data_IF_257083363136
#
_entry.id   IF_257083363136
#
_cell.length_a   1.000
_cell.length_b   1.000
_cell.length_c   1.000
_cell.angle_alpha   90.00
_cell.angle_beta   90.00
_cell.angle_gamma   90.00
#
_symmetry.space_group_name_H-M   'P 1'
#
loop_
_entity.id
_entity.type
_entity.pdbx_description
1 polymer ?
#
# COMPACT_ATOMS: atom_id res chain seq x y z
N UNK A 1 0.59 22.01 -1.43
CA UNK A 1 0.33 20.71 -2.45
C UNK A 1 0.40 19.40 -1.39
N UNK A 2 -0.93 18.37 -1.15
CA UNK A 2 -0.38 16.77 -0.54
C UNK A 2 -0.33 16.20 -1.75
N UNK A 3 0.57 15.42 -1.92
CA UNK A 3 0.68 14.09 -2.94
C UNK A 3 1.21 12.96 -2.18
N UNK A 4 1.17 11.80 -2.99
CA UNK A 4 1.80 10.11 -2.32
C UNK A 4 3.49 11.22 -2.79
N UNK A 5 4.05 9.55 -1.98
CA UNK A 5 5.79 9.96 -2.21
C UNK A 5 6.39 9.04 -3.41
N UNK A 6 5.21 8.70 -4.25
CA UNK A 6 6.08 8.01 -5.51
C UNK A 6 5.95 6.05 -5.46
N UNK A 7 5.87 5.56 -3.90
CA UNK A 7 6.08 4.44 -3.79
C UNK A 7 4.97 3.57 -3.09
N UNK A 8 5.20 2.07 -2.83
CA UNK A 8 4.15 1.60 -2.39
C UNK A 8 4.72 0.11 -1.87
N UNK A 9 3.46 -0.30 -1.01
CA UNK A 9 4.08 -1.36 0.03
C UNK A 9 2.57 -2.30 -0.34
N UNK A 10 2.62 -3.78 -0.50
CA UNK A 10 1.50 -4.47 -1.04
C UNK A 10 2.20 -6.14 -0.78
N UNK A 11 1.52 -6.55 0.15
CA UNK A 11 1.47 -8.00 0.52
C UNK A 11 0.18 -8.93 -0.01
N UNK A 12 0.83 -9.46 -0.55
CA UNK A 12 -0.01 -10.38 -1.48
C UNK A 12 -0.61 -12.12 -0.32
N UNK A 13 -1.65 -12.51 -0.75
CA UNK A 13 -2.01 -14.05 0.12
C UNK A 13 -1.42 -15.17 -0.60
N UNK A 14 -0.81 -14.77 -1.80
CA UNK A 14 0.15 -16.00 -2.25
C UNK A 14 1.44 -15.45 -2.89
N UNK A 15 2.56 -15.75 -3.39
CA UNK A 15 3.82 -15.79 -4.44
C UNK A 15 3.17 -15.70 -5.79
N UNK A 16 1.90 -16.40 -6.29
CA UNK A 16 1.90 -16.32 -7.62
C UNK A 16 0.93 -15.37 -7.66
N UNK A 17 0.17 -14.93 -6.97
CA UNK A 17 -0.47 -13.22 -6.70
C UNK A 17 0.23 -12.34 -7.11
N UNK A 18 1.51 -12.28 -6.59
CA UNK A 18 2.24 -11.56 -6.37
C UNK A 18 2.80 -11.28 -7.77
N UNK A 19 3.42 -12.45 -8.32
CA UNK A 19 3.94 -12.84 -9.79
C UNK A 19 3.25 -12.30 -10.96
N UNK A 20 1.51 -12.45 -10.62
CA UNK A 20 0.86 -12.34 -11.88
C UNK A 20 0.92 -10.69 -12.08
N UNK A 21 0.85 -10.32 -10.58
CA UNK A 21 0.95 -8.45 -10.60
C UNK A 21 1.72 -8.04 -11.05
N UNK A 22 2.83 -8.69 -10.46
CA UNK A 22 4.57 -7.91 -11.12
C UNK A 22 4.56 -7.87 -12.87
N UNK A 23 4.22 -9.39 -13.20
CA UNK A 23 3.94 -9.16 -14.76
C UNK A 23 3.31 -8.30 -15.43
N UNK A 24 1.92 -7.73 -15.22
CA UNK A 24 1.01 -7.26 -15.50
C UNK A 24 0.80 -5.82 -15.16
N UNK A 25 2.17 -4.82 -13.83
CA UNK A 25 2.10 -3.64 -13.75
C UNK A 25 3.62 -3.11 -13.88
N UNK A 26 4.59 -4.14 -14.13
CA UNK A 26 6.27 -3.62 -14.31
C UNK A 26 6.24 -3.05 -15.45
N UNK A 27 6.90 -2.30 -15.85
CA UNK A 27 6.85 -0.92 -16.61
C UNK A 27 5.65 -0.50 -17.01
N UNK A 28 4.40 -0.82 -16.31
CA UNK A 28 3.60 0.20 -17.08
C UNK A 28 3.63 1.92 -16.74
N UNK A 29 3.35 2.39 -17.98
CA UNK A 29 3.53 3.51 -17.70
C UNK A 29 1.82 4.38 -17.82
N UNK A 30 2.01 5.20 -16.66
CA UNK A 30 0.72 5.87 -15.93
C UNK A 30 -0.28 6.47 -16.71
N UNK A 31 0.67 6.70 -18.17
CA UNK A 31 -0.28 7.66 -19.37
C UNK A 31 -1.33 6.47 -19.74
N UNK A 32 -1.40 5.44 -19.77
CA UNK A 32 -1.94 4.31 -20.15
C UNK A 32 -3.07 4.11 -19.45
N UNK A 33 -3.39 4.79 -18.60
CA UNK A 33 -4.30 4.77 -17.74
C UNK A 33 -5.64 5.98 -17.15
N UNK A 34 -5.91 6.10 -16.51
CA UNK A 34 -6.51 7.20 -16.03
C UNK A 34 -5.81 8.85 -15.36
N UNK A 35 -4.70 8.35 -15.54
CA UNK A 35 -3.32 9.59 -15.03
C UNK A 35 -2.93 9.86 -16.87
N UNK A 36 -3.39 9.76 -17.69
CA UNK A 36 -2.58 10.45 -18.93
C UNK A 36 -1.30 11.18 -18.87
N UNK A 37 -1.70 12.49 -17.84
CA UNK A 37 -0.86 13.33 -17.97
C UNK A 37 0.24 13.10 -17.00
N UNK A 38 0.59 11.81 -16.61
CA UNK A 38 1.95 11.59 -15.59
C UNK A 38 2.70 10.83 -16.66
N UNK A 39 4.04 11.53 -16.63
CA UNK A 39 5.30 10.75 -17.33
C UNK A 39 5.89 9.73 -16.43
N UNK A 40 5.23 9.48 -15.58
CA UNK A 40 5.55 8.64 -14.33
C UNK A 40 5.21 6.75 -15.43
N UNK A 41 6.35 5.68 -14.71
CA UNK A 41 6.57 4.26 -14.91
C UNK A 41 6.43 3.84 -13.61
N UNK A 42 5.32 2.65 -13.71
CA UNK A 42 5.15 2.13 -12.61
C UNK A 42 6.88 1.29 -12.30
N UNK A 43 7.31 0.84 -11.44
CA UNK A 43 8.29 -0.12 -11.22
C UNK A 43 7.95 -1.19 -9.59
N UNK A 44 7.49 -2.60 -10.20
CA UNK A 44 7.94 -3.29 -8.88
C UNK A 44 8.87 -3.65 -8.22
N UNK A 45 8.95 -4.09 -7.05
CA UNK A 45 11.03 -4.79 -6.34
C UNK A 45 9.68 -5.32 -4.92
N UNK A 46 10.81 -6.39 -4.89
CA UNK A 46 10.61 -6.86 -3.61
C UNK A 46 10.84 -6.15 -2.81
N UNK A 47 9.93 -6.03 -1.22
CA UNK A 47 9.88 -5.10 -0.21
C UNK A 47 11.40 -5.85 0.53
N UNK A 48 12.15 -4.99 1.54
CA UNK A 48 13.21 -5.83 1.92
C UNK A 48 12.57 -6.35 3.27
N UNK A 49 11.18 -5.89 4.20
CA UNK A 49 10.82 -6.78 5.31
C UNK A 49 9.92 -7.43 4.60
N UNK A 50 9.45 -8.65 4.48
CA UNK A 50 8.82 -9.67 3.64
C UNK A 50 8.04 -9.97 4.75
N UNK A 51 6.89 -10.64 4.36
CA UNK A 51 5.75 -11.48 5.50
C UNK A 51 4.64 -10.32 6.00
N UNK A 52 3.43 -10.64 6.13
CA UNK A 52 2.54 -9.91 6.29
C UNK A 52 2.60 -9.16 8.07
N UNK A 53 3.07 -10.20 8.79
CA UNK A 53 3.29 -9.85 10.43
C UNK A 53 4.92 -9.03 10.30
N UNK A 54 5.69 -9.42 9.72
CA UNK A 54 6.52 -8.64 9.81
C UNK A 54 6.74 -6.91 9.59
N UNK A 55 5.62 -7.37 8.28
CA UNK A 55 5.67 -5.82 7.44
C UNK A 55 4.67 -5.07 8.35
N UNK A 56 3.93 -5.80 8.98
CA UNK A 56 2.69 -4.85 9.94
C UNK A 56 3.57 -4.55 10.97
N UNK A 57 4.37 -5.50 11.91
CA UNK A 57 4.49 -5.02 13.19
C UNK A 57 4.92 -3.12 12.93
N UNK A 58 6.03 -2.77 12.26
CA UNK A 58 6.78 -1.30 12.40
C UNK A 58 5.32 -0.71 12.16
N UNK A 59 4.08 -0.78 11.54
CA UNK A 59 3.02 0.30 11.24
C UNK A 59 2.09 0.24 12.30
N UNK A 60 1.99 -0.95 13.14
CA UNK A 60 1.49 -1.06 14.42
C UNK A 60 1.25 0.08 15.54
N UNK A 61 2.76 0.41 15.40
CA UNK A 61 3.58 1.13 16.51
C UNK A 61 3.77 2.42 16.13
N UNK A 62 3.59 3.15 14.69
CA UNK A 62 3.97 3.98 13.97
C UNK A 62 3.02 4.91 14.20
N UNK A 63 2.98 6.38 14.42
CA UNK A 63 1.70 7.83 14.50
C UNK A 63 2.09 8.19 12.75
N UNK A 64 1.05 8.19 12.19
CA UNK A 64 1.48 8.77 10.87
C UNK A 64 0.43 10.24 10.76
N UNK A 65 1.27 11.28 9.86
CA UNK A 65 0.74 12.61 9.99
C UNK A 65 -0.02 12.51 8.40
N UNK A 66 -1.93 12.45 8.90
CA UNK A 66 -2.35 12.89 7.13
C UNK A 66 -3.46 13.67 7.90
N UNK A 67 -4.25 13.76 6.89
CA UNK A 67 -5.80 14.36 7.26
C UNK A 67 -6.69 13.75 7.89
N UNK A 68 -7.00 12.79 7.24
CA UNK A 68 -7.85 11.52 7.16
C UNK A 68 -7.55 10.24 7.46
N UNK A 69 -8.33 9.28 8.45
CA UNK A 69 -7.66 8.10 8.17
C UNK A 69 -8.06 7.35 7.35
N UNK A 70 -8.54 7.25 6.17
CA UNK A 70 -8.19 6.88 5.11
C UNK A 70 -6.69 6.89 3.98
N UNK A 71 -6.10 7.30 5.04
CA UNK A 71 -4.32 7.45 4.46
C UNK A 71 -3.66 6.66 5.56
N UNK A 72 -4.18 6.08 6.87
CA UNK A 72 -3.45 4.86 7.49
C UNK A 72 -3.69 3.70 6.65
N UNK A 73 -2.55 2.47 7.16
CA UNK A 73 -2.53 1.24 6.96
C UNK A 73 -3.62 0.74 6.88
N UNK A 74 -3.82 -0.36 5.68
CA UNK A 74 -5.07 -1.18 5.81
C UNK A 74 -4.45 -2.66 6.09
N UNK A 75 -5.17 -3.48 6.89
CA UNK A 75 -5.11 -4.73 7.03
C UNK A 75 -6.75 -5.41 6.33
N UNK A 76 -6.19 -6.85 5.51
CA UNK A 76 -7.55 -7.41 5.21
C UNK A 76 -7.90 -8.87 5.87
N UNK A 77 -8.86 -9.22 6.48
CA UNK A 77 -9.08 -10.61 7.14
C UNK A 77 -10.64 -11.07 6.78
N UNK A 78 -10.54 -12.36 6.11
CA UNK A 78 -9.93 -12.35 5.07
C UNK A 78 -9.16 -11.56 3.99
N UNK A 79 -7.58 -12.55 3.79
CA UNK A 79 -6.99 -11.84 2.77
C UNK A 79 -7.86 -11.29 1.57
N UNK A 80 -7.85 -10.29 0.45
CA UNK A 80 -8.84 -10.18 -0.67
C UNK A 80 -7.64 -11.09 -1.88
N UNK A 81 -8.60 -12.02 -2.33
CA UNK A 81 -7.91 -12.62 -3.58
C UNK A 81 -9.09 -12.15 -5.07
N UNK A 82 -9.63 -11.24 -5.09
CA UNK A 82 -10.48 -10.51 -6.18
C UNK A 82 -11.81 -11.34 -6.41
N UNK A 83 -12.07 -12.21 -5.45
CA UNK A 83 -13.02 -13.24 -5.45
C UNK A 83 -14.16 -13.12 -4.10
N UNK A 84 -13.67 -12.63 -3.46
CA UNK A 84 -14.08 -12.36 -1.76
C UNK A 84 -14.48 -11.13 -1.63
N UNK A 85 -15.91 -11.16 -1.35
CA UNK A 85 -17.28 -10.39 -1.33
C UNK A 85 -16.60 -9.59 -0.13
N UNK A 86 -16.39 -8.33 0.27
CA UNK A 86 -16.67 -7.27 1.08
C UNK A 86 -15.54 -7.51 2.65
N UNK A 87 -14.57 -8.03 2.62
CA UNK A 87 -14.15 -7.85 3.65
C UNK A 87 -13.56 -6.32 4.24
N UNK A 88 -13.94 -5.91 5.06
CA UNK A 88 -13.97 -4.68 5.06
C UNK A 88 -12.40 -4.11 6.24
N UNK A 89 -11.62 -3.09 5.78
CA UNK A 89 -10.38 -2.71 5.65
C UNK A 89 -10.27 -2.15 7.48
N UNK A 90 -9.40 -3.23 7.77
CA UNK A 90 -9.08 -2.81 9.41
C UNK A 90 -8.14 -2.26 9.70
N UNK A 91 -7.52 -0.91 9.45
CA UNK A 91 -6.96 0.43 10.09
C UNK A 91 -5.60 -0.31 11.06
N UNK A 92 -4.69 0.42 10.82
CA UNK A 92 -3.40 -0.48 11.32
C UNK A 92 -2.41 0.80 11.41
N UNK A 93 -1.84 1.07 12.56
CA UNK A 93 -1.36 2.40 13.56
C UNK A 93 -2.24 3.03 14.00
N UNK A 94 -1.87 4.60 14.19
CA UNK A 94 -2.65 5.64 14.47
C UNK A 94 -2.46 6.88 13.93
N UNK A 95 -3.48 7.41 14.18
CA UNK A 95 -3.02 8.87 13.13
C UNK A 95 -2.62 10.23 14.10
N UNK A 96 -1.62 10.61 14.02
CA UNK A 96 -0.71 11.69 14.99
C UNK A 96 -1.96 13.19 14.57
N UNK A 97 -2.48 13.27 15.56
CA UNK A 97 -2.83 14.83 15.71
C UNK A 97 -2.05 15.93 15.94
N UNK A 98 -0.65 15.43 16.39
CA UNK A 98 0.14 16.51 16.73
C UNK A 98 1.99 16.20 16.32
N UNK A 99 2.42 17.63 15.92
CA UNK A 99 3.59 17.11 14.68
C UNK A 99 4.66 16.87 15.48
N UNK A 100 5.16 15.49 15.32
CA UNK A 100 6.52 14.73 15.20
C UNK A 100 6.38 13.59 14.78
N UNK A 101 7.12 13.38 14.11
CA UNK A 101 7.20 12.97 13.10
C UNK A 101 7.53 11.40 12.33
N UNK A 102 6.73 10.49 11.49
CA UNK A 102 7.65 9.67 10.93
C UNK A 102 6.77 9.39 9.39
N UNK A 103 7.45 10.03 7.96
CA UNK A 103 6.93 10.13 6.87
C UNK A 103 7.22 8.95 6.20
N UNK A 104 6.19 7.54 6.14
CA UNK A 104 6.15 6.29 5.80
C UNK A 104 4.84 6.53 4.86
N UNK A 105 4.23 6.64 4.16
CA UNK A 105 3.36 6.62 3.88
C UNK A 105 2.78 6.07 2.19
N UNK A 106 2.99 4.85 1.86
CA UNK A 106 1.77 4.76 0.69
C UNK A 106 1.48 3.02 1.38
N UNK A 107 0.31 3.26 1.00
CA UNK A 107 -0.44 2.02 1.28
C UNK A 107 -0.92 1.14 -0.19
N UNK A 108 -1.18 -0.54 -0.16
CA UNK A 108 -1.98 -1.46 -0.35
C UNK A 108 -1.71 -2.41 -0.05
N UNK A 109 -2.16 -2.77 1.20
CA UNK A 109 -2.56 -4.56 1.19
C UNK A 109 -3.56 -4.75 0.31
N UNK A 110 -3.53 -6.28 -0.27
CA UNK A 110 -4.78 -7.03 -0.53
C UNK A 110 -5.05 -7.66 0.37
#
# INVERSE_FOLDING_TARGET
RRANLGYGFVNFPSAIASIRFYKSFDDFSWKDSMFINSPKICKICPARIQGKDAHLAPFKKSYFRCDTDEFLPVSFSPPRNGSTSRTLPSIVGKRSRMGLQTYWRIKLNL
#
